data_IF_195202055307
#
_entry.id   IF_195202055307
#
_cell.length_a   1.000
_cell.length_b   1.000
_cell.length_c   1.000
_cell.angle_alpha   90.00
_cell.angle_beta   90.00
_cell.angle_gamma   90.00
#
_symmetry.space_group_name_H-M   'P 1'
#
loop_
_entity.id
_entity.type
_entity.pdbx_description
1 polymer ?
#
# COMPACT_ATOMS: atom_id res chain seq x y z
N UNK A 1 -13.03 13.76 24.06
CA UNK A 1 -12.30 13.24 22.72
C UNK A 1 -11.32 12.39 22.86
N UNK A 2 -11.42 11.19 22.28
CA UNK A 2 -10.41 9.58 22.46
C UNK A 2 -9.13 10.49 21.29
N UNK A 3 -8.14 10.42 21.65
CA UNK A 3 -6.92 11.06 20.89
C UNK A 3 -6.16 9.46 20.29
N UNK A 4 -6.96 9.05 19.48
CA UNK A 4 -6.56 7.97 18.62
C UNK A 4 -4.91 8.56 18.18
N UNK A 5 -4.27 7.11 19.26
CA UNK A 5 -2.95 6.93 18.81
C UNK A 5 -2.78 6.82 17.37
N UNK A 6 -2.08 7.59 16.37
CA UNK A 6 -2.32 7.61 15.04
C UNK A 6 -0.94 6.39 15.39
N UNK A 7 -1.41 5.16 14.16
CA UNK A 7 -0.56 4.02 13.54
C UNK A 7 0.55 4.99 12.71
N UNK A 8 1.54 5.04 13.36
CA UNK A 8 2.62 4.72 12.61
C UNK A 8 3.69 4.27 12.57
N UNK A 9 3.27 3.18 11.88
CA UNK A 9 4.29 1.70 11.53
C UNK A 9 5.49 2.25 11.05
N UNK A 10 6.93 1.87 11.27
CA UNK A 10 8.07 1.97 10.38
C UNK A 10 7.72 1.22 9.32
N UNK A 11 7.44 1.60 8.16
CA UNK A 11 6.80 1.02 6.82
C UNK A 11 8.34 0.25 6.67
N UNK A 12 9.50 0.74 6.87
CA UNK A 12 10.85 0.38 6.19
C UNK A 12 11.18 -1.11 7.18
N UNK A 13 11.37 -0.37 8.61
CA UNK A 13 11.94 -2.12 9.60
C UNK A 13 10.92 -3.27 9.35
N UNK A 14 9.39 -2.95 9.03
CA UNK A 14 8.79 -4.38 8.52
C UNK A 14 8.24 -4.11 7.47
N UNK A 15 7.81 -5.56 6.73
CA UNK A 15 7.42 -5.74 5.42
C UNK A 15 6.16 -5.47 5.69
N UNK A 16 5.39 -3.93 5.65
CA UNK A 16 4.42 -3.53 6.19
C UNK A 16 3.29 -4.44 4.34
N UNK A 17 2.98 -5.13 4.58
CA UNK A 17 1.46 -5.72 3.72
C UNK A 17 0.33 -4.94 4.18
N UNK A 18 -0.72 -4.53 2.92
CA UNK A 18 -2.34 -4.17 3.33
C UNK A 18 -3.11 -4.49 1.89
N UNK A 19 -3.96 -5.20 1.56
CA UNK A 19 -5.49 -5.49 1.53
C UNK A 19 -5.29 -4.42 0.01
N UNK A 20 -5.61 -4.69 -1.50
CA UNK A 20 -5.72 -3.72 -2.10
C UNK A 20 -7.16 -2.48 -1.52
N UNK A 21 -7.97 -3.56 -1.14
CA UNK A 21 -9.18 -2.58 -0.77
C UNK A 21 -9.15 -1.28 0.69
N UNK A 22 -7.87 -2.25 1.21
CA UNK A 22 -7.20 -1.12 2.93
C UNK A 22 -6.35 -0.05 1.77
N UNK A 23 -5.81 -0.32 0.97
CA UNK A 23 -4.96 0.53 0.18
C UNK A 23 -5.55 1.83 -0.49
N UNK A 24 -6.65 0.86 -1.31
CA UNK A 24 -7.61 1.83 -1.41
C UNK A 24 -8.24 2.77 -0.93
N UNK A 25 -8.48 3.00 0.40
CA UNK A 25 -9.07 3.24 1.69
C UNK A 25 -7.90 4.38 2.44
N UNK A 26 -6.67 3.87 2.56
CA UNK A 26 -5.48 5.22 2.93
C UNK A 26 -5.46 6.19 1.75
N UNK A 27 -5.54 6.23 0.59
CA UNK A 27 -5.24 6.85 -0.25
C UNK A 27 -6.68 7.77 -0.89
N UNK A 28 -7.60 7.44 -0.55
CA UNK A 28 -9.20 8.52 -0.17
C UNK A 28 -9.40 7.33 -1.71
N UNK A 29 -9.33 5.99 -2.38
CA UNK A 29 -10.41 5.63 -3.08
C UNK A 29 -10.86 4.65 -3.33
N UNK A 30 -11.49 4.65 -1.70
CA UNK A 30 -11.82 3.47 -1.48
C UNK A 30 -13.44 2.84 -2.03
N UNK A 31 -13.87 4.06 -2.85
CA UNK A 31 -15.36 3.57 -3.94
C UNK A 31 -14.66 3.11 -5.40
N UNK A 32 -13.32 3.27 -5.61
CA UNK A 32 -12.69 3.26 -6.93
C UNK A 32 -11.55 2.06 -6.61
N UNK A 33 -12.40 0.92 -6.26
CA UNK A 33 -11.29 -0.07 -5.81
C UNK A 33 -10.22 -0.58 -7.15
N UNK A 34 -11.01 -0.71 -8.38
CA UNK A 34 -10.93 -1.09 -9.91
C UNK A 34 -9.72 -0.30 -10.04
N UNK A 35 -9.20 1.01 -9.83
CA UNK A 35 -7.97 1.57 -10.14
C UNK A 35 -6.82 0.74 -9.45
N UNK A 36 -7.24 0.70 -8.28
CA UNK A 36 -5.81 0.23 -7.65
C UNK A 36 -5.84 -1.31 -8.04
N UNK A 37 -6.53 -1.92 -8.11
CA UNK A 37 -6.55 -3.82 -9.33
C UNK A 37 -5.43 -3.47 -10.24
N UNK A 38 -6.19 -2.36 -11.64
CA UNK A 38 -5.29 -2.26 -12.64
C UNK A 38 -4.12 -1.62 -12.27
N UNK A 39 -3.80 -1.14 -11.06
CA UNK A 39 -2.70 -0.50 -11.04
C UNK A 39 -1.09 -1.37 -10.60
N UNK A 40 -1.75 -2.56 -9.93
CA UNK A 40 -1.26 -3.92 -9.63
C UNK A 40 -1.24 -4.62 -10.91
N UNK A 41 -1.86 -4.94 -11.63
CA UNK A 41 -1.93 -5.79 -13.14
C UNK A 41 -1.00 -4.81 -13.96
N UNK A 42 -0.55 -3.47 -13.87
CA UNK A 42 0.19 -3.02 -14.65
C UNK A 42 1.99 -3.09 -14.41
N UNK A 43 1.75 -3.07 -13.00
CA UNK A 43 2.97 -3.10 -11.81
C UNK A 43 3.42 -2.11 -11.77
N UNK A 44 2.32 -0.47 -11.74
CA UNK A 44 2.89 0.71 -11.22
C UNK A 44 2.58 0.39 -9.60
N UNK A 45 2.22 -0.34 -9.26
CA UNK A 45 1.82 -0.47 -7.70
C UNK A 45 2.89 -2.00 -7.17
N UNK A 46 3.72 -2.02 -6.05
CA UNK A 46 4.51 -3.18 -5.88
C UNK A 46 3.29 -3.94 -5.15
N UNK A 47 3.38 -5.20 -5.45
CA UNK A 47 2.60 -6.04 -4.50
C UNK A 47 3.35 -7.56 -4.34
N UNK A 48 3.46 -8.44 -3.70
CA UNK A 48 3.35 -9.97 -3.43
C UNK A 48 2.17 -10.34 -3.25
N UNK A 49 2.49 -11.76 -3.30
CA UNK A 49 1.28 -13.10 -3.30
C UNK A 49 1.59 -14.10 -2.08
N UNK A 50 1.00 -13.49 -1.18
CA UNK A 50 1.54 -13.96 0.12
C UNK A 50 0.35 -15.02 0.44
N UNK A 51 0.53 -16.35 1.03
CA UNK A 51 -0.77 -17.62 1.08
C UNK A 51 -1.65 -17.36 0.38
N UNK A 52 -1.43 -16.97 -1.40
CA UNK A 52 -2.78 -17.02 -2.06
C UNK A 52 -3.09 -15.60 -2.53
N UNK A 53 -2.79 -14.40 -1.65
CA UNK A 53 -3.60 -13.38 -1.56
C UNK A 53 -2.57 -12.00 -2.08
N UNK A 54 -3.07 -11.39 -2.96
CA UNK A 54 -2.30 -10.42 -3.86
C UNK A 54 -2.36 -9.23 -2.13
N UNK A 55 -1.22 -8.80 -1.84
CA UNK A 55 -0.96 -7.48 -0.98
C UNK A 55 -0.18 -6.50 -1.31
N UNK A 56 -0.71 -5.28 -1.25
CA UNK A 56 0.25 -4.08 -1.67
C UNK A 56 1.45 -3.96 -0.51
N UNK A 57 2.67 -4.23 -1.28
CA UNK A 57 3.84 -4.03 -0.44
C UNK A 57 4.21 -2.18 -0.40
N UNK A 58 3.98 -1.61 1.15
CA UNK A 58 4.20 -0.15 1.09
C UNK A 58 5.27 0.25 1.45
N UNK A 59 6.32 -0.62 1.70
CA UNK A 59 7.64 -0.82 1.77
C UNK A 59 8.25 -0.23 0.64
N UNK A 60 7.92 -1.23 -0.18
CA UNK A 60 8.66 -1.40 -1.42
C UNK A 60 7.85 0.08 -2.72
N UNK A 61 7.04 0.36 -1.94
CA UNK A 61 6.01 1.51 -2.52
C UNK A 61 6.52 2.85 -2.09
N UNK A 62 7.31 3.39 -0.75
CA UNK A 62 7.94 4.59 -0.37
C UNK A 62 9.61 4.09 -0.91
N UNK A 63 10.51 2.91 -1.36
CA UNK A 63 11.28 3.13 -1.83
C UNK A 63 11.28 3.69 -3.16
N UNK A 64 10.46 2.88 -4.25
CA UNK A 64 10.06 3.79 -5.62
C UNK A 64 10.18 5.24 -5.58
N UNK A 65 9.07 5.64 -4.62
CA UNK A 65 9.47 7.53 -4.62
C UNK A 65 10.45 7.96 -4.19
N UNK A 66 11.32 7.53 -3.56
CA UNK A 66 12.29 8.18 -2.74
C UNK A 66 13.90 7.95 -4.18
N UNK A 67 13.89 6.87 -5.03
CA UNK A 67 14.28 6.86 -5.81
C UNK A 67 14.37 7.68 -7.39
N UNK A 68 12.84 8.10 -7.41
CA UNK A 68 12.33 9.27 -8.39
C UNK A 68 12.53 10.40 -8.23
N UNK A 69 13.20 10.73 -6.66
CA UNK A 69 13.37 12.27 -6.17
C UNK A 69 14.99 12.77 -6.27
N UNK A 70 15.76 11.22 -6.78
CA UNK A 70 17.23 11.71 -6.52
C UNK A 70 17.70 12.31 -8.43
#
# INVERSE_FOLDING_TARGET
MRQGRGFTPDLLAGGYYVTPQRFAQLIGLGDRQAIVQRWIEQGDLPSRCIGGQTLVDLAALLLMTQADQS
#
